data_IF_476485253254
#
_entry.id   IF_476485253254
#
_cell.length_a   1.000
_cell.length_b   1.000
_cell.length_c   1.000
_cell.angle_alpha   90.00
_cell.angle_beta   90.00
_cell.angle_gamma   90.00
#
_symmetry.space_group_name_H-M   'P 1'
#
loop_
_entity.id
_entity.type
_entity.pdbx_description
1 polymer ?
#
# COMPACT_ATOMS: atom_id res chain seq x y z
N UNK A 1 -19.78 15.02 7.91
CA UNK A 1 -19.09 16.04 6.87
C UNK A 1 -20.27 15.30 5.69
N UNK A 2 -20.01 14.25 5.26
CA UNK A 2 -21.03 13.96 4.30
C UNK A 2 -22.27 14.14 4.35
N UNK A 3 -23.09 14.04 5.46
CA UNK A 3 -24.72 14.06 5.51
C UNK A 3 -25.11 15.74 4.70
N UNK A 4 -24.11 16.50 5.20
CA UNK A 4 -23.92 18.15 5.03
C UNK A 4 -23.21 18.40 4.15
N UNK A 5 -22.62 17.52 3.07
CA UNK A 5 -21.70 17.61 2.00
C UNK A 5 -22.74 18.56 0.89
N UNK A 6 -22.37 19.29 0.31
CA UNK A 6 -22.88 19.70 -0.95
C UNK A 6 -21.77 20.21 -1.92
N UNK A 7 -22.61 19.25 -3.54
CA UNK A 7 -21.69 19.42 -4.39
C UNK A 7 -22.32 19.99 -5.71
N UNK A 8 -21.64 21.26 -5.85
CA UNK A 8 -22.62 21.99 -6.88
C UNK A 8 -23.94 22.70 -6.66
N UNK A 9 -24.16 22.68 -5.49
CA UNK A 9 -25.33 23.20 -4.51
C UNK A 9 -26.07 22.20 -4.39
N UNK A 10 -26.17 21.40 -4.76
CA UNK A 10 -26.83 19.53 -4.39
C UNK A 10 -26.24 19.27 -3.08
N UNK A 11 -26.87 18.98 -2.02
CA UNK A 11 -26.72 17.66 -1.27
C UNK A 11 -27.05 16.13 -1.78
N UNK A 12 -26.25 15.28 -1.10
CA UNK A 12 -25.70 14.22 -1.82
C UNK A 12 -26.80 13.63 -0.96
N UNK A 13 -27.84 12.38 -2.18
CA UNK A 13 -28.72 11.66 -1.77
C UNK A 13 -28.25 10.75 -0.37
N UNK A 14 -29.36 10.22 0.01
CA UNK A 14 -29.40 8.52 0.91
C UNK A 14 -28.08 7.52 0.24
N UNK A 15 -28.23 7.27 -0.46
CA UNK A 15 -27.77 6.30 -1.76
C UNK A 15 -26.07 6.73 -1.98
N UNK A 16 -25.61 7.98 -2.05
CA UNK A 16 -24.71 8.35 -2.45
C UNK A 16 -23.62 7.87 -1.37
N UNK A 17 -24.62 8.69 0.20
CA UNK A 17 -23.96 8.55 1.21
C UNK A 17 -23.61 7.47 1.47
N UNK A 18 -24.47 6.14 1.35
CA UNK A 18 -23.88 5.18 1.44
C UNK A 18 -22.62 4.60 1.15
N UNK A 19 -22.66 4.93 -0.28
CA UNK A 19 -21.50 4.20 -1.52
C UNK A 19 -20.40 5.39 -0.96
N UNK A 20 -20.40 6.06 -0.92
CA UNK A 20 -18.90 6.89 -0.43
C UNK A 20 -18.42 6.47 1.18
N UNK A 21 -19.48 6.68 2.16
CA UNK A 21 -19.05 5.70 2.98
C UNK A 21 -18.40 4.27 3.08
N UNK A 22 -19.01 3.40 2.31
CA UNK A 22 -18.79 1.95 2.17
C UNK A 22 -17.22 2.30 1.63
N UNK A 23 -16.87 3.20 0.16
CA UNK A 23 -16.00 3.48 -0.39
C UNK A 23 -14.79 3.75 0.48
N UNK A 24 -15.13 4.45 1.47
CA UNK A 24 -13.97 5.15 2.89
C UNK A 24 -13.55 3.97 3.93
N UNK A 25 -14.55 2.99 3.80
CA UNK A 25 -14.24 1.89 4.60
C UNK A 25 -13.50 1.05 4.28
N UNK A 26 -13.76 0.79 2.21
CA UNK A 26 -13.16 -0.10 2.42
C UNK A 26 -12.04 -0.16 1.59
N UNK A 27 -11.60 1.54 1.50
CA UNK A 27 -10.14 1.60 1.25
C UNK A 27 -9.16 1.65 2.53
N UNK A 28 -10.10 2.31 3.80
CA UNK A 28 -9.03 2.77 4.92
C UNK A 28 -9.28 1.38 5.63
N UNK A 29 -9.79 0.12 5.32
CA UNK A 29 -9.19 -1.00 6.55
C UNK A 29 -8.40 -2.22 5.65
N UNK A 30 -8.44 -2.65 4.93
CA UNK A 30 -7.26 -3.41 5.05
C UNK A 30 -5.78 -3.09 4.07
N UNK A 31 -6.00 -2.14 3.39
CA UNK A 31 -4.66 -1.74 2.48
C UNK A 31 -3.90 -0.91 3.40
N UNK A 32 -3.54 -0.48 3.87
CA UNK A 32 -2.74 0.10 5.18
C UNK A 32 -2.22 -1.01 5.80
N UNK A 33 -2.71 -2.09 6.66
CA UNK A 33 -2.07 -2.86 7.27
C UNK A 33 -1.93 -4.26 5.93
N UNK A 34 -2.07 -4.44 4.67
CA UNK A 34 -1.34 -5.19 4.35
C UNK A 34 -0.19 -4.61 3.85
N UNK A 35 -0.20 -3.67 3.41
CA UNK A 35 1.43 -2.74 3.52
C UNK A 35 2.18 -2.67 5.07
N UNK A 36 1.52 -2.51 6.19
CA UNK A 36 2.31 -2.69 6.98
C UNK A 36 2.79 -4.32 6.96
N UNK A 37 2.11 -4.98 6.85
CA UNK A 37 3.02 -6.49 7.19
C UNK A 37 3.68 -6.75 6.06
N UNK A 38 3.33 -6.68 4.71
CA UNK A 38 4.27 -7.17 3.83
C UNK A 38 5.54 -6.51 3.76
N UNK A 39 5.06 -5.19 4.32
CA UNK A 39 6.34 -4.30 4.16
C UNK A 39 7.34 -4.95 5.65
N UNK A 40 6.70 -5.16 6.75
CA UNK A 40 7.36 -5.92 7.56
C UNK A 40 7.76 -7.04 7.83
N UNK A 41 7.02 -7.87 6.78
CA UNK A 41 7.79 -9.36 6.34
C UNK A 41 8.69 -9.08 5.59
N UNK A 42 9.10 -7.91 4.49
CA UNK A 42 10.45 -7.50 3.96
C UNK A 42 11.36 -7.17 4.52
N UNK A 43 11.21 -6.15 5.90
CA UNK A 43 12.53 -5.99 6.63
C UNK A 43 12.55 -6.68 7.55
N UNK A 44 11.90 -7.97 7.87
CA UNK A 44 12.44 -8.94 8.64
C UNK A 44 13.54 -10.19 7.65
N UNK A 45 13.02 -9.80 6.48
CA UNK A 45 14.02 -10.79 5.61
C UNK A 45 15.48 -10.16 5.21
N UNK A 46 15.35 -8.90 5.26
CA UNK A 46 16.46 -8.08 5.16
C UNK A 46 16.95 -7.55 6.30
N UNK A 47 17.26 -8.10 7.01
CA UNK A 47 17.84 -7.69 8.75
C UNK A 47 18.33 -6.79 9.08
N UNK A 48 19.44 -6.66 7.77
CA UNK A 48 20.43 -5.32 7.47
C UNK A 48 19.45 -4.36 7.65
N UNK A 49 18.83 -4.25 6.79
CA UNK A 49 17.75 -2.93 6.73
C UNK A 49 16.97 -2.44 8.10
N UNK A 50 16.73 -3.27 8.57
CA UNK A 50 15.56 -3.32 10.01
C UNK A 50 16.74 -2.83 11.10
N UNK A 51 18.08 -3.08 11.17
CA UNK A 51 18.69 -2.60 11.74
C UNK A 51 19.14 -0.96 11.34
N UNK A 52 19.19 -1.15 10.43
CA UNK A 52 19.49 0.67 10.10
C UNK A 52 18.30 1.96 10.84
N UNK A 53 16.98 0.96 10.24
CA UNK A 53 15.48 1.46 10.62
C UNK A 53 15.34 1.83 13.09
N UNK A 54 16.14 0.85 13.19
CA UNK A 54 16.23 0.44 14.46
C UNK A 54 17.15 2.14 14.98
N UNK A 55 18.31 1.76 14.37
CA UNK A 55 19.74 3.15 14.50
C UNK A 55 18.74 4.36 14.39
N UNK A 56 18.51 4.08 13.20
CA UNK A 56 18.22 5.66 12.57
C UNK A 56 16.62 5.71 12.08
N UNK A 57 15.87 6.18 13.18
CA UNK A 57 14.63 6.44 12.87
C UNK A 57 14.43 7.77 11.50
N UNK A 58 14.94 8.47 11.02
CA UNK A 58 15.15 9.26 9.73
C UNK A 58 14.71 8.43 8.66
N UNK A 59 15.23 7.13 8.51
CA UNK A 59 15.13 6.43 7.54
C UNK A 59 13.26 6.13 7.16
N UNK A 60 12.62 5.85 8.32
CA UNK A 60 11.35 5.58 8.09
C UNK A 60 10.63 6.05 7.21
N UNK A 61 10.44 7.38 6.55
CA UNK A 61 9.70 7.64 5.10
C UNK A 61 10.17 6.93 4.48
N UNK A 62 11.51 7.00 3.90
CA UNK A 62 12.10 6.29 2.42
C UNK A 62 11.76 4.40 2.81
N UNK A 63 11.48 3.78 3.61
CA UNK A 63 11.11 2.54 4.03
C UNK A 63 10.08 2.34 3.99
N UNK A 64 8.96 3.28 4.15
CA UNK A 64 7.78 3.48 4.13
C UNK A 64 6.80 3.34 2.44
N UNK A 65 7.76 4.41 1.86
CA UNK A 65 7.49 4.34 -0.01
C UNK A 65 7.59 2.96 -0.51
N UNK A 66 8.92 2.00 0.19
CA UNK A 66 9.04 0.93 -0.21
C UNK A 66 8.08 -0.06 0.04
N UNK A 67 7.71 0.11 1.05
CA UNK A 67 6.88 -0.64 1.54
C UNK A 67 5.37 -0.85 0.81
N UNK A 68 5.36 0.19 0.30
CA UNK A 68 4.08 0.40 -0.26
C UNK A 68 4.36 0.45 -2.17
N UNK A 69 5.53 0.65 -2.36
CA UNK A 69 6.04 -0.24 -3.45
C UNK A 69 6.05 -1.41 -3.96
N UNK A 70 6.77 -2.38 -2.62
CA UNK A 70 6.81 -3.63 -2.72
C UNK A 70 5.62 -4.29 -2.48
N UNK A 71 4.39 -4.04 -1.64
CA UNK A 71 3.22 -4.59 -1.58
C UNK A 71 2.42 -4.39 -2.32
N UNK A 72 2.20 -3.32 -2.75
CA UNK A 72 0.96 -3.08 -3.86
C UNK A 72 -0.13 -3.56 -3.57
N UNK A 73 -1.09 -2.86 -2.06
CA UNK A 73 -2.14 -3.89 -1.84
C UNK A 73 -3.08 -3.94 -2.97
N UNK A 74 -3.27 -2.55 -3.34
CA UNK A 74 -4.32 -2.29 -4.35
C UNK A 74 -3.80 -2.90 -5.83
N UNK A 75 -3.84 -4.58 -6.22
CA UNK A 75 -3.63 -5.35 -7.77
C UNK A 75 -3.92 -4.45 -8.65
N UNK A 76 -4.74 -4.14 -9.17
CA UNK A 76 -5.09 -3.45 -10.22
C UNK A 76 -6.32 -2.66 -10.25
N UNK A 77 -6.90 -1.49 -11.23
CA UNK A 77 -8.02 -1.23 -11.30
C UNK A 77 -8.26 -0.95 -12.91
N UNK A 78 -9.81 -1.06 -12.94
CA UNK A 78 -10.37 -0.90 -14.59
C UNK A 78 -10.51 0.37 -14.87
N UNK A 79 -10.49 0.91 -16.43
CA UNK A 79 -10.79 1.86 -16.95
C UNK A 79 -11.68 1.68 -18.54
N UNK A 80 -12.61 2.28 -18.89
CA UNK A 80 -13.10 2.11 -20.07
C UNK A 80 -13.09 2.83 -20.89
N UNK A 81 -12.57 2.62 -21.78
CA UNK A 81 -12.67 3.72 -23.53
C UNK A 81 -13.67 4.54 -23.36
N UNK A 82 -14.04 5.58 -23.47
CA UNK A 82 -15.37 6.60 -23.79
C UNK A 82 -15.30 6.76 -25.53
N UNK A 83 -14.36 6.45 -25.96
CA UNK A 83 -14.60 6.60 -27.45
C UNK A 83 -13.43 5.55 -28.26
N UNK A 84 -13.63 5.19 -29.40
CA UNK A 84 -12.88 4.75 -30.34
C UNK A 84 -11.13 5.52 -30.47
N UNK A 85 -9.85 4.58 -29.92
CA UNK A 85 -8.72 5.19 -29.71
C UNK A 85 -7.94 4.17 -30.44
N UNK A 86 -7.10 4.49 -29.94
CA UNK A 86 -5.34 3.96 -30.47
C UNK A 86 -4.18 3.97 -28.98
N UNK A 87 -4.11 2.74 -28.19
CA UNK A 87 -2.94 3.08 -27.04
C UNK A 87 -1.50 1.96 -26.88
N UNK A 88 -0.81 2.84 -27.51
CA UNK A 88 0.70 1.82 -28.15
C UNK A 88 0.40 0.84 -28.78
N UNK A 89 -0.11 1.26 -29.80
CA UNK A 89 -0.73 0.83 -31.49
C UNK A 89 -1.58 -0.24 -31.62
N UNK A 90 -2.06 -0.70 -30.22
CA UNK A 90 -3.52 -1.46 -30.04
C UNK A 90 -5.03 -0.74 -30.40
N UNK A 91 -5.86 -0.71 -31.26
CA UNK A 91 -6.73 -0.54 -31.44
C UNK A 91 -7.64 -0.72 -30.30
N UNK A 92 -8.43 0.38 -29.31
CA UNK A 92 -9.13 0.43 -28.34
C UNK A 92 -10.82 0.21 -28.72
N UNK A 93 -11.77 0.17 -28.81
CA UNK A 93 -13.38 0.68 -29.06
C UNK A 93 -13.97 1.39 -28.40
N UNK A 94 -15.00 1.80 -28.38
CA UNK A 94 -15.84 2.95 -26.61
C UNK A 94 -16.42 0.93 -26.24
N UNK A 95 -15.96 1.63 -25.17
CA UNK A 95 -16.48 0.58 -24.25
C UNK A 95 -15.77 -0.81 -24.06
N UNK A 96 -14.63 -0.23 -24.56
CA UNK A 96 -13.69 -1.53 -24.29
C UNK A 96 -12.61 -1.72 -22.96
N UNK A 97 -12.56 -2.67 -21.96
CA UNK A 97 -11.79 -2.35 -20.29
C UNK A 97 -10.30 -2.72 -20.55
N UNK A 98 -9.71 -1.77 -19.77
CA UNK A 98 -8.29 -1.87 -19.89
C UNK A 98 -7.95 -2.10 -18.40
N UNK A 99 -7.52 -3.22 -17.72
CA UNK A 99 -6.79 -2.97 -16.42
C UNK A 99 -5.73 -2.73 -16.19
N UNK A 100 -5.33 -1.56 -15.60
CA UNK A 100 -4.47 -1.29 -14.74
C UNK A 100 -3.53 -1.94 -13.55
N UNK A 101 -2.10 -2.75 -13.59
CA UNK A 101 -1.74 -3.57 -13.15
C UNK A 101 -0.62 -2.99 -11.99
N UNK A 102 -1.22 -2.04 -11.14
CA UNK A 102 -0.29 -1.54 -10.17
C UNK A 102 1.08 -2.52 -9.96
N UNK A 103 0.70 -3.59 -9.47
CA UNK A 103 1.84 -4.07 -8.98
C UNK A 103 2.68 -4.17 -9.72
N UNK A 104 2.56 -5.00 -10.90
CA UNK A 104 3.49 -5.14 -12.45
C UNK A 104 4.38 -3.49 -12.94
N UNK A 105 3.10 -2.98 -12.78
CA UNK A 105 4.50 -0.99 -13.06
C UNK A 105 4.83 -0.76 -11.52
N UNK A 106 5.20 -1.31 -10.34
CA UNK A 106 5.73 -1.39 -9.53
C UNK A 106 6.96 -2.24 -9.44
N UNK A 107 7.04 -2.73 -10.28
CA UNK A 107 8.37 -3.82 -10.53
C UNK A 107 8.59 -3.69 -12.51
N UNK A 108 8.53 -2.43 -12.51
CA UNK A 108 8.58 -2.30 -13.93
C UNK A 108 10.14 -1.80 -13.87
N UNK A 109 11.09 -2.55 -14.55
CA UNK A 109 12.25 -2.36 -14.48
C UNK A 109 12.81 -0.71 -15.44
N UNK A 110 11.72 -0.59 -16.82
CA UNK A 110 12.24 0.79 -17.19
C UNK A 110 11.92 1.75 -16.07
N UNK A 111 11.35 1.99 -14.84
CA UNK A 111 11.24 2.86 -13.79
C UNK A 111 12.15 2.91 -12.38
N UNK A 112 12.09 1.27 -12.19
CA UNK A 112 12.85 1.17 -10.95
C UNK A 112 14.22 0.07 -11.65
N UNK A 113 15.18 0.13 -11.53
CA UNK A 113 16.60 -0.42 -11.76
C UNK A 113 16.84 -1.41 -11.61
N UNK A 114 16.33 -1.82 -10.38
CA UNK A 114 16.54 -3.31 -9.74
C UNK A 114 14.83 -3.36 -8.87
N UNK A 115 13.75 -3.61 -9.26
CA UNK A 115 12.65 -3.78 -9.32
C UNK A 115 12.54 -4.82 -8.29
N UNK A 116 12.90 -6.27 -8.16
CA UNK A 116 13.02 -7.30 -7.34
C UNK A 116 13.75 -7.55 -5.58
N UNK A 117 14.40 -6.19 -5.72
CA UNK A 117 14.90 -5.61 -4.25
C UNK A 117 14.58 -4.35 -3.39
N UNK A 118 14.05 -5.52 -2.57
CA UNK A 118 13.53 -4.56 -1.59
C UNK A 118 14.73 -3.36 -0.86
N UNK A 119 14.40 -2.20 -1.14
CA UNK A 119 15.25 -1.30 -0.90
C UNK A 119 14.89 -0.01 0.00
N UNK A 120 14.94 0.58 1.52
CA UNK A 120 14.55 1.32 2.34
C UNK A 120 15.09 2.69 2.08
N UNK A 121 16.12 2.83 1.00
CA UNK A 121 16.71 3.93 0.89
C UNK A 121 16.78 4.27 -0.84
N UNK A 122 15.63 3.77 -1.33
CA UNK A 122 15.50 3.89 -2.92
C UNK A 122 15.13 5.18 -3.05
N UNK A 123 15.73 5.98 -4.30
CA UNK A 123 15.61 6.89 -4.02
C UNK A 123 15.64 7.81 -6.10
N UNK A 124 15.24 7.99 -6.53
CA UNK A 124 13.79 8.11 -6.27
C UNK A 124 12.80 7.06 -6.14
N UNK A 125 11.73 7.11 -5.93
CA UNK A 125 10.99 5.55 -5.55
C UNK A 125 9.40 6.18 -5.92
N UNK A 126 9.43 6.09 -7.03
CA UNK A 126 8.05 7.43 -8.14
C UNK A 126 6.85 5.54 -8.39
N UNK A 127 6.66 4.89 -7.32
CA UNK A 127 5.22 4.12 -7.42
C UNK A 127 3.88 4.78 -7.56
N UNK A 128 3.95 3.53 -7.92
CA UNK A 128 2.03 3.86 -7.95
C UNK A 128 1.01 3.27 -7.26
N UNK A 129 1.06 2.90 -6.57
CA UNK A 129 0.69 2.20 -5.03
C UNK A 129 -0.48 2.90 -4.85
N UNK A 130 -0.65 4.38 -5.09
CA UNK A 130 -1.85 5.35 -4.65
C UNK A 130 -2.27 5.97 -6.07
N UNK A 131 -2.33 4.94 -7.20
CA UNK A 131 -2.94 4.98 -8.05
C UNK A 131 -2.28 6.65 -8.59
N UNK A 132 -3.04 7.59 -9.69
CA UNK A 132 -2.75 8.60 -10.25
C UNK A 132 -3.58 9.33 -11.21
N UNK A 133 -3.39 10.56 -11.34
CA UNK A 133 -4.47 11.45 -11.60
C UNK A 133 -5.75 11.72 -11.16
N UNK A 134 -6.51 12.20 -11.15
CA UNK A 134 -7.95 12.38 -10.44
C UNK A 134 -8.50 11.27 -9.16
N UNK A 135 -8.09 10.18 -9.47
CA UNK A 135 -8.11 8.83 -8.42
C UNK A 135 -7.25 8.78 -8.20
N UNK A 136 -5.88 9.27 -7.78
CA UNK A 136 -5.26 9.20 -6.82
C UNK A 136 -5.61 9.59 -5.36
N UNK A 137 -4.99 8.32 -5.02
CA UNK A 137 -6.08 7.83 -3.48
C UNK A 137 -5.89 9.10 -2.05
N UNK A 138 -7.52 9.45 -1.94
CA UNK A 138 -7.71 10.02 -1.23
C UNK A 138 -7.00 10.06 0.44
N UNK A 139 -7.24 8.64 0.44
CA UNK A 139 -6.79 8.54 1.93
C UNK A 139 -5.00 8.66 2.40
N UNK A 140 -4.22 9.00 0.93
CA UNK A 140 -2.57 8.85 0.91
C UNK A 140 -1.60 9.09 1.87
N UNK A 141 -2.07 10.62 2.61
CA UNK A 141 -1.73 11.21 3.62
C UNK A 141 -1.70 10.22 5.05
N UNK A 142 -2.82 9.92 5.06
CA UNK A 142 -3.30 9.34 6.30
C UNK A 142 -2.75 7.98 6.70
N UNK A 143 -2.43 7.06 4.96
CA UNK A 143 -1.80 5.94 5.34
C UNK A 143 -0.20 6.51 5.79
N UNK A 144 0.40 7.07 5.41
CA UNK A 144 1.72 7.21 5.46
C UNK A 144 1.69 7.90 6.85
N UNK A 145 0.82 7.98 7.11
CA UNK A 145 1.00 8.36 8.82
C UNK A 145 0.90 7.86 9.55
N UNK A 146 0.18 6.53 9.38
CA UNK A 146 -0.67 5.53 9.54
C UNK A 146 0.68 4.42 9.99
N UNK A 147 1.26 4.33 8.91
CA UNK A 147 2.65 3.45 8.30
C UNK A 147 3.60 4.31 8.85
N UNK A 148 4.02 4.99 9.29
CA UNK A 148 5.11 5.80 9.88
C UNK A 148 4.76 5.53 11.40
N UNK A 149 4.13 5.94 11.62
CA UNK A 149 3.73 5.63 13.56
C UNK A 149 3.71 4.30 13.65
N UNK A 150 2.87 3.46 13.18
CA UNK A 150 3.04 1.97 13.65
C UNK A 150 4.85 1.37 13.05
N UNK A 151 5.55 1.90 12.27
CA UNK A 151 6.65 0.86 12.39
C UNK A 151 7.54 1.66 12.79
N UNK A 152 7.33 3.14 13.21
CA UNK A 152 8.24 3.81 14.40
C UNK A 152 7.85 2.74 16.12
N UNK A 153 6.48 2.46 16.00
CA UNK A 153 6.04 2.04 17.45
C UNK A 153 6.41 0.28 16.91
N UNK A 154 6.62 -0.27 16.06
CA UNK A 154 7.56 -1.30 16.22
C UNK A 154 8.87 -1.91 16.25
N UNK A 155 9.72 -0.95 16.03
CA UNK A 155 10.87 -0.74 15.89
C UNK A 155 11.11 -0.81 17.51
N UNK A 156 10.34 0.66 17.95
CA UNK A 156 10.57 0.64 19.40
C UNK A 156 10.51 -0.49 20.61
N UNK A 157 9.29 -1.01 19.97
CA UNK A 157 8.85 -2.07 21.03
C UNK A 157 9.21 -3.41 20.87
N UNK A 158 9.03 -4.28 20.05
CA UNK A 158 9.73 -5.07 19.26
C UNK A 158 11.10 -5.06 18.50
N UNK A 159 12.22 -4.85 18.80
CA UNK A 159 13.11 -4.62 18.18
C UNK A 159 14.19 -5.63 17.78
N UNK A 160 13.82 -6.72 18.46
CA UNK A 160 14.34 -8.13 18.01
C UNK A 160 13.29 -8.97 17.25
N UNK A 161 12.07 -8.42 17.04
CA UNK A 161 11.46 -8.82 16.10
C UNK A 161 11.99 -9.57 14.72
N UNK A 162 11.44 -10.95 14.72
CA UNK A 162 12.12 -11.64 13.63
C UNK A 162 10.60 -13.00 13.17
N UNK A 163 10.84 -13.10 12.20
CA UNK A 163 9.46 -14.51 11.11
C UNK A 163 9.89 -15.52 12.26
N UNK A 164 8.77 -16.70 12.58
CA UNK A 164 9.25 -17.53 13.31
C UNK A 164 10.43 -18.57 12.48
N UNK A 165 9.59 -18.50 11.59
CA UNK A 165 10.59 -19.35 9.97
C UNK A 165 11.10 -18.42 8.98
N UNK A 166 11.40 -19.50 8.10
CA UNK A 166 11.89 -18.67 6.83
C UNK A 166 11.20 -19.35 6.04
N UNK A 167 10.06 -19.74 5.54
CA UNK A 167 8.91 -20.62 4.99
C UNK A 167 8.68 -19.38 4.24
N UNK A 168 7.77 -19.25 2.97
CA UNK A 168 7.36 -18.36 2.49
C UNK A 168 5.81 -18.27 2.93
N UNK A 169 5.62 -17.03 3.47
CA UNK A 169 4.30 -16.85 3.84
C UNK A 169 3.04 -17.03 2.95
N UNK A 170 1.83 -17.29 3.05
CA UNK A 170 0.73 -17.48 2.41
C UNK A 170 0.32 -16.04 2.33
N UNK A 171 -0.06 -16.09 0.94
CA UNK A 171 -1.38 -14.66 0.38
C UNK A 171 -2.30 -15.02 0.68
N UNK A 172 -3.35 -14.23 1.01
CA UNK A 172 -4.76 -14.29 0.67
C UNK A 172 -5.25 -14.43 -0.85
N UNK A 173 -5.86 -15.04 -1.65
CA UNK A 173 -6.18 -16.01 -2.78
C UNK A 173 -7.62 -14.29 -3.38
N UNK A 174 -7.08 -13.70 -3.24
CA UNK A 174 -7.88 -12.39 -4.14
C UNK A 174 -7.05 -11.66 -4.76
N UNK A 175 -7.71 -10.69 -5.82
CA UNK A 175 -7.77 -10.36 -7.43
C UNK A 175 -7.89 -9.41 -7.14
N UNK A 176 -8.21 -8.21 -6.54
CA UNK A 176 -8.63 -6.73 -6.25
C UNK A 176 -7.34 -6.35 -5.19
N UNK A 177 -7.72 -7.00 -3.85
CA UNK A 177 -7.04 -6.31 -2.83
C UNK A 177 -6.23 -7.38 -2.18
N UNK A 178 -5.21 -8.03 -1.75
CA UNK A 178 -4.44 -8.74 -1.28
C UNK A 178 -3.24 -8.34 -0.99
N UNK A 179 -2.57 -9.56 0.14
CA UNK A 179 -1.71 -9.40 1.08
C UNK A 179 -1.39 -10.62 2.00
N UNK A 180 -1.11 -10.21 3.43
CA UNK A 180 -1.04 -11.69 3.71
C UNK A 180 -1.07 -12.50 4.66
N UNK A 181 -1.97 -13.47 4.87
CA UNK A 181 -3.26 -14.25 5.23
C UNK A 181 -2.65 -14.47 6.77
N UNK A 182 -1.68 -14.58 6.88
CA UNK A 182 -0.85 -14.65 8.39
C UNK A 182 0.55 -14.81 8.72
N UNK A 183 1.21 -13.91 9.37
CA UNK A 183 3.24 -13.59 9.51
C UNK A 183 3.02 -13.74 11.02
N UNK A 184 3.36 -15.44 11.18
CA UNK A 184 3.75 -16.07 12.54
C UNK A 184 5.36 -15.20 12.88
N UNK A 185 5.64 -14.96 13.97
CA UNK A 185 6.66 -13.76 14.38
C UNK A 185 6.90 -14.35 15.93
N UNK A 186 8.22 -14.04 16.07
CA UNK A 186 8.63 -14.31 17.67
C UNK A 186 9.37 -12.97 17.76
N UNK A 187 9.33 -12.33 19.25
CA UNK A 187 9.54 -11.60 20.08
C UNK A 187 9.93 -12.22 21.43
N UNK A 188 11.00 -10.69 21.90
CA UNK A 188 10.95 -10.77 23.26
C UNK A 188 9.95 -10.09 24.16
N UNK A 189 9.06 -10.45 24.98
CA UNK A 189 7.87 -9.29 25.99
C UNK A 189 8.55 -8.43 26.51
N UNK A 190 8.06 -6.86 26.26
CA UNK A 190 8.88 -6.01 27.33
C UNK A 190 7.53 -5.72 27.70
N UNK A 191 7.92 -5.26 29.21
CA UNK A 191 6.93 -4.65 30.28
C UNK A 191 5.78 -3.84 29.36
N UNK A 192 4.51 -3.96 29.52
CA UNK A 192 3.45 -2.76 29.38
C UNK A 192 4.48 -1.16 29.77
N UNK A 193 4.37 -0.60 28.76
CA UNK A 193 4.55 0.86 29.09
C UNK A 193 2.86 1.09 28.77
N UNK A 194 2.74 1.34 30.59
CA UNK A 194 1.38 1.88 30.71
C UNK A 194 1.53 3.38 30.32
N UNK A 195 0.65 4.01 29.69
CA UNK A 195 0.70 5.14 29.08
C UNK A 195 -0.12 6.35 29.70
#
# INVERSE_FOLDING_TARGET
ILVNAAVDGEQLSDDEILYETLLILIGGDETTRHTLSGGTEQLLRHRDQWEQLVADAALIPGAMEEMLRWTSPVKNMCRMATADTEFHGTALREGDKMMLLFESANFDEAVFGDPENFRIDRNPNSHVAFGFGTHFCLGNQLARLELSTMTRKILQRLPDLRLADDTRLPLRPANFVSGLEKMPVVFTPIKPVLA
#
